data_IF_084090462915
#
_entry.id   IF_084090462915
#
_cell.length_a   1.000
_cell.length_b   1.000
_cell.length_c   1.000
_cell.angle_alpha   90.00
_cell.angle_beta   90.00
_cell.angle_gamma   90.00
#
_symmetry.space_group_name_H-M   'P 1'
#
loop_
_entity.id
_entity.type
_entity.pdbx_description
1 polymer ?
#
# COMPACT_ATOMS: atom_id res chain seq x y z
N UNK A 1 5.02 -5.14 8.90
CA UNK A 1 4.16 -4.03 8.80
C UNK A 1 3.10 -4.53 9.65
N UNK A 2 2.02 -5.24 9.03
CA UNK A 2 0.37 -5.78 9.35
C UNK A 2 0.50 -5.50 10.83
N UNK A 3 1.29 -6.80 11.64
CA UNK A 3 1.36 -7.28 12.94
C UNK A 3 1.91 -5.84 13.63
N UNK A 4 2.56 -4.77 13.39
CA UNK A 4 2.79 -3.48 13.99
C UNK A 4 2.07 -2.65 14.44
N UNK A 5 1.25 -2.71 13.10
CA UNK A 5 0.17 -1.34 12.63
C UNK A 5 -0.92 -1.93 12.82
N UNK A 6 -1.79 -2.91 12.11
CA UNK A 6 -3.01 -3.70 12.49
C UNK A 6 -2.59 -5.11 12.88
N UNK A 7 -2.02 -5.32 14.45
CA UNK A 7 -2.35 -6.86 14.06
C UNK A 7 -3.10 -7.86 14.45
N UNK A 8 -4.75 -7.56 14.39
CA UNK A 8 -5.86 -7.96 14.06
C UNK A 8 -6.43 -7.98 12.96
N UNK A 9 -5.99 -6.92 12.08
CA UNK A 9 -5.93 -7.37 10.46
C UNK A 9 -6.00 -8.52 9.89
N UNK A 10 -6.89 -8.90 8.84
CA UNK A 10 -6.75 -10.40 8.23
C UNK A 10 -5.64 -9.60 7.41
N UNK A 11 -5.20 -11.51 7.15
CA UNK A 11 -3.67 -11.43 6.17
C UNK A 11 -3.18 -10.79 4.92
N UNK A 12 -2.16 -10.15 4.74
CA UNK A 12 -1.94 -9.94 3.56
C UNK A 12 -2.95 -10.22 2.27
N UNK A 13 -2.29 -12.17 2.17
CA UNK A 13 -2.98 -12.87 1.22
C UNK A 13 -4.57 -12.57 0.79
N UNK A 14 -5.04 -13.04 2.33
CA UNK A 14 -6.37 -12.91 2.53
C UNK A 14 -7.27 -12.01 1.91
N UNK A 15 -6.84 -10.39 2.05
CA UNK A 15 -7.29 -9.53 1.49
C UNK A 15 -7.14 -9.34 -0.29
N UNK A 16 -6.10 -9.70 -0.65
CA UNK A 16 -5.84 -10.31 -2.26
C UNK A 16 -6.77 -11.18 -2.88
N UNK A 17 -6.59 -12.18 -1.63
CA UNK A 17 -7.85 -13.38 -2.21
C UNK A 17 -9.02 -12.69 -2.31
N UNK A 18 -9.60 -11.73 -1.63
CA UNK A 18 -10.71 -10.80 -1.75
C UNK A 18 -11.06 -10.07 -2.38
N UNK A 19 -10.02 -9.37 -3.28
CA UNK A 19 -10.10 -8.36 -4.05
C UNK A 19 -10.35 -9.48 -5.48
N UNK A 20 -9.33 -11.05 -5.55
CA UNK A 20 -9.91 -11.92 -6.65
C UNK A 20 -11.25 -12.26 -7.29
N UNK A 21 -11.97 -12.25 -5.94
CA UNK A 21 -12.87 -12.87 -6.09
C UNK A 21 -14.11 -11.80 -6.05
N UNK A 22 -13.89 -10.48 -6.10
CA UNK A 22 -14.55 -9.76 -6.22
C UNK A 22 -14.52 -9.02 -7.50
N UNK A 23 -13.09 -8.94 -8.30
CA UNK A 23 -12.99 -8.75 -9.59
C UNK A 23 -13.65 -9.79 -10.70
N UNK A 24 -13.26 -11.09 -10.65
CA UNK A 24 -13.83 -12.45 -10.84
C UNK A 24 -15.64 -12.42 -10.95
N UNK A 25 -15.79 -11.94 -10.02
CA UNK A 25 -17.29 -11.87 -10.00
C UNK A 25 -17.84 -10.37 -10.70
N UNK A 26 -17.09 -9.46 -11.56
CA UNK A 26 -17.15 -8.70 -12.59
C UNK A 26 -18.05 -7.21 -11.44
N UNK A 27 -17.17 -7.22 -9.91
CA UNK A 27 -17.37 -6.02 -9.52
C UNK A 27 -15.87 -5.15 -9.63
N UNK A 28 -16.88 -3.45 -10.07
CA UNK A 28 -15.22 -2.93 -10.00
C UNK A 28 -14.86 -2.51 -8.44
N UNK A 29 -13.25 -2.77 -8.71
CA UNK A 29 -12.36 -3.46 -7.20
C UNK A 29 -11.20 -2.04 -7.54
N UNK A 30 -11.15 -1.68 -5.71
CA UNK A 30 -9.88 -0.68 -6.05
C UNK A 30 -8.81 -1.48 -5.08
N UNK A 31 -7.75 -0.75 -4.96
CA UNK A 31 -6.43 -0.99 -3.38
C UNK A 31 -6.08 0.47 -2.95
N UNK A 32 -6.29 0.65 -2.10
CA UNK A 32 -5.89 1.63 -1.21
C UNK A 32 -5.25 1.11 -0.27
N UNK A 33 -3.51 2.26 -0.49
CA UNK A 33 -2.53 2.01 0.07
C UNK A 33 -2.14 2.92 0.98
N UNK A 34 -2.68 3.38 2.01
CA UNK A 34 -2.54 3.93 2.79
C UNK A 34 -2.01 3.83 4.52
N UNK A 35 -1.43 4.52 5.26
CA UNK A 35 0.09 5.17 4.77
C UNK A 35 0.94 4.37 3.82
N UNK A 36 1.63 4.31 2.96
CA UNK A 36 2.72 3.29 2.57
C UNK A 36 3.60 3.50 3.55
N UNK A 37 3.87 1.71 3.83
CA UNK A 37 4.85 1.21 5.13
C UNK A 37 5.30 0.40 4.22
N UNK A 38 6.84 0.14 5.09
CA UNK A 38 7.53 -0.87 4.89
C UNK A 38 7.19 -2.06 3.69
N UNK A 39 7.45 -2.31 2.96
CA UNK A 39 6.90 -2.74 1.43
C UNK A 39 8.05 -2.60 0.43
N UNK A 40 7.55 -3.93 -0.63
CA UNK A 40 8.30 -4.25 -2.04
C UNK A 40 7.12 -3.11 -2.87
N UNK A 41 7.29 -2.61 -3.34
CA UNK A 41 6.69 -1.80 -4.67
C UNK A 41 6.41 -2.49 -5.70
N UNK A 42 7.30 -3.60 -5.96
CA UNK A 42 6.86 -4.18 -7.44
C UNK A 42 6.26 -5.54 -7.02
N UNK A 43 6.69 -5.60 -6.16
CA UNK A 43 5.97 -6.95 -5.13
C UNK A 43 4.62 -6.85 -5.32
N UNK A 44 4.41 -5.66 -4.40
CA UNK A 44 2.84 -5.41 -4.61
C UNK A 44 2.14 -5.38 -5.96
N UNK A 45 2.73 -4.41 -6.45
CA UNK A 45 2.39 -4.24 -7.90
C UNK A 45 1.87 -5.33 -8.22
N UNK A 46 2.56 -6.31 -8.68
CA UNK A 46 2.45 -7.95 -9.40
C UNK A 46 0.92 -8.57 -8.88
N UNK A 47 1.04 -8.42 -7.26
CA UNK A 47 0.15 -8.98 -6.79
C UNK A 47 -1.37 -8.93 -6.83
N UNK A 48 -1.59 -7.32 -7.08
CA UNK A 48 -2.55 -6.53 -6.99
C UNK A 48 -3.19 -5.82 -8.55
N UNK A 49 -2.30 -5.74 -9.19
CA UNK A 49 -2.24 -5.38 -11.12
C UNK A 49 -3.41 -6.24 -11.60
N UNK A 50 -3.41 -7.74 -11.58
CA UNK A 50 -4.54 -8.66 -12.40
C UNK A 50 -6.09 -8.71 -11.84
N UNK A 51 -6.11 -7.78 -10.29
CA UNK A 51 -7.49 -7.69 -9.68
C UNK A 51 -7.78 -6.12 -9.53
N UNK A 52 -6.90 -5.46 -9.64
CA UNK A 52 -7.15 -4.28 -9.14
C UNK A 52 -7.61 -3.14 -10.31
N UNK A 53 -8.71 -2.95 -10.84
CA UNK A 53 -9.41 -1.75 -11.40
C UNK A 53 -8.73 -0.16 -11.56
N UNK A 54 -8.30 0.56 -10.04
CA UNK A 54 -8.07 1.30 -9.64
C UNK A 54 -6.88 1.26 -8.48
N UNK A 55 -6.30 2.08 -8.06
CA UNK A 55 -5.11 2.44 -6.71
C UNK A 55 -4.99 3.61 -6.21
N UNK A 56 -5.00 3.49 -5.27
CA UNK A 56 -5.29 5.05 -4.17
C UNK A 56 -3.71 4.81 -3.44
N UNK A 57 -3.13 5.61 -3.66
CA UNK A 57 -1.64 5.70 -2.63
C UNK A 57 -2.08 7.10 -1.49
N UNK A 58 -1.80 6.49 -0.16
CA UNK A 58 -1.82 7.72 1.01
C UNK A 58 -0.69 7.81 1.48
N UNK A 59 -0.43 9.05 2.10
CA UNK A 59 0.54 9.17 3.16
C UNK A 59 0.88 9.42 4.59
N UNK A 60 1.66 9.23 5.39
CA UNK A 60 1.15 9.28 7.02
C UNK A 60 0.84 10.25 7.34
N UNK A 61 -0.23 10.74 6.93
CA UNK A 61 -0.90 12.13 7.45
C UNK A 61 -0.69 12.66 8.94
N UNK A 62 0.00 12.10 10.35
CA UNK A 62 -0.24 11.94 11.55
C UNK A 62 1.29 11.49 12.14
N UNK A 63 2.53 11.92 11.16
CA UNK A 63 3.75 11.57 11.41
C UNK A 63 4.16 11.84 12.92
N UNK A 64 3.60 12.80 13.57
CA UNK A 64 3.99 13.52 14.50
C UNK A 64 3.61 12.67 15.51
N UNK A 65 2.86 12.08 16.09
CA UNK A 65 1.84 10.61 16.58
C UNK A 65 2.72 9.41 16.34
N UNK A 66 3.25 8.85 15.10
CA UNK A 66 3.38 7.69 15.13
C UNK A 66 5.12 7.80 15.19
N UNK A 67 5.74 8.99 14.89
CA UNK A 67 7.24 8.88 15.04
C UNK A 67 7.80 7.93 16.24
N UNK A 68 7.26 7.89 17.20
CA UNK A 68 7.84 7.14 17.98
C UNK A 68 7.88 5.40 17.95
N UNK A 69 7.25 5.02 17.06
CA UNK A 69 6.55 3.61 16.39
C UNK A 69 7.44 3.04 15.55
N UNK A 70 7.56 4.37 14.65
CA UNK A 70 8.66 3.94 13.75
C UNK A 70 10.08 3.87 14.18
N UNK A 71 10.59 4.70 14.87
CA UNK A 71 11.61 5.21 15.87
C UNK A 71 12.28 3.20 16.44
N UNK A 72 11.05 3.14 17.49
CA UNK A 72 11.01 1.62 17.88
C UNK A 72 11.02 0.55 17.11
N UNK A 73 10.90 0.48 15.46
CA UNK A 73 11.56 -0.27 14.72
C UNK A 73 12.51 -0.22 13.93
N UNK A 74 12.95 0.92 13.95
CA UNK A 74 14.34 1.38 12.94
C UNK A 74 13.96 1.44 11.83
N UNK A 75 12.08 2.14 11.16
CA UNK A 75 11.94 2.05 9.49
C UNK A 75 11.57 3.90 9.72
N UNK A 76 12.16 4.36 10.27
CA UNK A 76 12.09 6.07 10.31
C UNK A 76 11.99 6.86 9.13
N UNK A 77 13.31 6.17 8.04
CA UNK A 77 12.88 6.36 7.00
C UNK A 77 11.93 6.21 6.02
N UNK A 78 10.97 5.16 6.18
CA UNK A 78 9.35 5.71 5.65
C UNK A 78 8.87 7.12 6.03
N UNK A 79 8.96 7.68 7.21
CA UNK A 79 8.65 9.07 6.93
C UNK A 79 9.34 9.97 6.12
N UNK A 80 10.54 10.02 5.81
CA UNK A 80 11.23 10.82 4.22
C UNK A 80 10.50 11.08 3.51
N UNK A 81 9.91 12.23 2.82
CA UNK A 81 9.27 12.49 1.54
C UNK A 81 9.69 11.84 0.62
N UNK A 82 10.89 12.09 0.26
CA UNK A 82 12.33 11.76 -0.52
C UNK A 82 12.19 10.76 -1.01
N UNK A 83 12.03 9.48 0.29
CA UNK A 83 12.33 8.01 0.01
C UNK A 83 10.64 7.58 -0.54
N UNK A 84 9.80 8.00 0.13
CA UNK A 84 8.50 7.97 -0.17
C UNK A 84 8.06 7.84 -1.62
N UNK A 85 8.32 9.20 -2.29
CA UNK A 85 7.94 9.50 -3.46
C UNK A 85 9.05 8.71 -4.41
N UNK A 86 9.91 8.31 -4.29
CA UNK A 86 10.94 6.88 -4.70
C UNK A 86 9.96 5.39 -4.72
N UNK A 87 9.20 5.11 -3.94
CA UNK A 87 8.77 3.95 -3.49
C UNK A 87 7.19 4.14 -4.33
N UNK A 88 6.26 5.67 -4.46
CA UNK A 88 5.42 6.05 -5.15
C UNK A 88 5.97 5.84 -6.14
N UNK A 89 7.01 6.24 -6.91
CA UNK A 89 6.96 6.35 -8.16
C UNK A 89 7.18 4.64 -8.76
N UNK A 90 8.22 4.26 -8.11
CA UNK A 90 8.53 2.81 -8.43
C UNK A 90 7.08 1.87 -8.47
N UNK A 91 6.53 1.97 -7.78
CA UNK A 91 4.65 1.43 -7.78
C UNK A 91 3.97 1.73 -8.84
N UNK A 92 4.08 2.63 -9.16
CA UNK A 92 3.28 3.74 -9.82
C UNK A 92 3.72 2.90 -11.27
N UNK A 93 5.23 2.86 -11.20
CA UNK A 93 5.61 2.13 -12.97
C UNK A 93 5.64 1.09 -12.83
N UNK A 94 5.20 -0.05 -11.99
CA UNK A 94 4.95 -1.17 -11.78
C UNK A 94 3.20 -1.35 -11.97
N UNK A 95 2.72 -0.53 -11.93
CA UNK A 95 1.06 -0.93 -12.36
C UNK A 95 0.29 -0.41 -13.61
N UNK A 96 0.83 -0.96 -14.86
CA UNK A 96 0.53 -0.95 -16.19
C UNK A 96 -0.58 -0.85 -17.09
N UNK A 97 -2.04 -1.33 -15.82
CA UNK A 97 -3.23 -1.02 -16.74
C UNK A 97 -4.02 -0.04 -15.83
N UNK A 98 -3.88 -0.13 -14.26
CA UNK A 98 -4.64 0.41 -13.24
C UNK A 98 -4.78 1.86 -13.24
N UNK A 99 -6.00 2.54 -12.68
CA UNK A 99 -5.99 4.07 -12.61
C UNK A 99 -4.82 4.42 -11.22
N UNK A 100 -4.11 4.85 -11.26
CA UNK A 100 -3.32 5.49 -10.19
C UNK A 100 -3.25 6.56 -9.55
N UNK A 101 -4.03 6.67 -8.22
CA UNK A 101 -4.26 8.59 -8.11
C UNK A 101 -3.42 8.12 -6.44
N UNK A 102 -2.65 9.40 -6.26
CA UNK A 102 -1.96 9.64 -4.79
C UNK A 102 -3.16 10.76 -4.24
N UNK A 103 -3.77 10.58 -2.98
CA UNK A 103 -4.15 11.36 -2.43
C UNK A 103 -3.27 11.33 -0.89
N UNK A 104 -3.39 13.09 -0.64
CA UNK A 104 -2.64 13.65 0.08
C UNK A 104 -3.39 13.71 1.66
#
# INVERSE_FOLDING_TARGET
MRKIFEPDAPSISSRIGALKKLHEAGISTYVFTGPLLPMDPERLAREIEPYADSVLIGRMNYSGKTEWLYKKYGIEKWLDEGFIDNIIFRLRKSLSPADVSIIC
#
